data_IF_491094741984
#
_entry.id   IF_491094741984
#
_cell.length_a   1.000
_cell.length_b   1.000
_cell.length_c   1.000
_cell.angle_alpha   90.00
_cell.angle_beta   90.00
_cell.angle_gamma   90.00
#
_symmetry.space_group_name_H-M   'P 1'
#
loop_
_entity.id
_entity.type
_entity.pdbx_description
1 polymer ?
#
# COMPACT_ATOMS: atom_id res chain seq x y z
N UNK A 1 15.14 -0.29 25.08
CA UNK A 1 16.08 -1.21 24.91
C UNK A 1 16.11 -0.51 23.52
N UNK A 2 17.47 -0.88 22.65
CA UNK A 2 18.15 -0.40 21.34
C UNK A 2 17.18 -1.26 20.58
N UNK A 3 16.71 -0.24 19.53
CA UNK A 3 15.96 -1.21 18.25
C UNK A 3 16.11 -0.73 17.22
N UNK A 4 16.96 -1.87 16.28
CA UNK A 4 17.27 -1.29 14.66
C UNK A 4 15.56 -1.27 13.70
N UNK A 5 15.53 -0.36 13.00
CA UNK A 5 14.34 -0.34 11.95
C UNK A 5 14.81 -0.35 10.79
N UNK A 6 14.84 -1.80 10.35
CA UNK A 6 15.56 -1.98 8.97
C UNK A 6 14.18 -1.18 8.04
N UNK A 7 14.56 0.17 6.93
CA UNK A 7 13.52 0.25 6.04
C UNK A 7 13.11 1.64 6.67
N UNK A 8 12.95 2.86 5.71
CA UNK A 8 13.10 4.26 6.33
C UNK A 8 11.44 4.55 5.59
N UNK A 9 10.83 3.90 4.80
CA UNK A 9 9.45 3.71 4.44
C UNK A 9 8.15 3.64 5.18
N UNK A 10 7.66 4.19 5.04
CA UNK A 10 6.56 4.58 5.67
C UNK A 10 5.65 3.79 7.48
N UNK A 11 5.94 2.32 6.55
CA UNK A 11 5.84 1.45 7.72
C UNK A 11 6.63 1.56 8.90
N UNK A 12 8.23 1.87 8.53
CA UNK A 12 9.49 1.68 9.33
C UNK A 12 9.49 3.10 10.40
N UNK A 13 8.81 4.42 9.52
CA UNK A 13 9.36 5.38 10.21
C UNK A 13 7.54 5.54 11.12
N UNK A 14 7.00 5.02 11.03
CA UNK A 14 5.92 5.46 11.74
C UNK A 14 6.22 4.26 12.81
N UNK A 15 6.68 2.98 12.67
CA UNK A 15 7.18 2.15 13.67
C UNK A 15 8.17 2.85 14.89
N UNK A 16 9.00 3.45 13.99
CA UNK A 16 10.29 4.19 14.99
C UNK A 16 9.46 5.16 15.72
N UNK A 17 8.20 5.75 15.37
CA UNK A 17 7.50 6.71 16.58
C UNK A 17 7.20 6.01 17.78
N UNK A 18 6.16 5.27 17.19
CA UNK A 18 5.51 3.87 18.38
C UNK A 18 6.41 3.20 19.19
N UNK A 19 7.57 3.05 18.88
CA UNK A 19 9.13 2.88 19.94
C UNK A 19 9.47 3.77 20.63
N UNK A 20 9.46 5.08 19.95
CA UNK A 20 10.49 6.46 20.94
C UNK A 20 9.08 6.66 21.96
N UNK A 21 8.00 6.24 21.34
CA UNK A 21 6.71 6.71 22.47
C UNK A 21 6.98 5.78 23.71
N UNK A 22 7.11 4.20 23.74
CA UNK A 22 7.75 3.77 24.89
C UNK A 22 9.25 3.73 25.20
N UNK A 23 9.45 4.48 24.84
CA UNK A 23 11.05 5.57 25.62
C UNK A 23 12.05 4.11 25.21
N UNK A 24 12.22 4.30 23.78
CA UNK A 24 13.02 3.12 23.38
C UNK A 24 14.33 3.81 22.38
N UNK A 25 15.55 3.06 22.76
CA UNK A 25 16.62 4.38 22.01
C UNK A 25 16.49 3.37 20.28
N UNK A 26 16.13 4.09 19.37
CA UNK A 26 15.80 3.82 17.84
C UNK A 26 16.51 4.06 16.90
N UNK A 27 17.98 3.24 16.27
CA UNK A 27 18.20 3.53 14.77
C UNK A 27 17.25 3.10 14.08
N UNK A 28 17.06 4.20 12.50
CA UNK A 28 16.39 3.49 11.45
C UNK A 28 17.63 3.51 10.37
N UNK A 29 17.80 2.15 9.44
CA UNK A 29 17.89 1.89 8.71
C UNK A 29 17.58 2.04 7.23
N UNK A 30 18.66 2.76 6.54
CA UNK A 30 17.70 2.53 4.60
C UNK A 30 18.85 3.15 3.79
N UNK A 31 18.70 2.38 2.64
CA UNK A 31 20.13 2.25 1.61
C UNK A 31 19.93 4.24 0.56
N UNK A 32 18.70 4.34 0.79
CA UNK A 32 18.14 5.83 -0.40
C UNK A 32 17.72 7.19 0.83
N UNK A 33 17.05 6.48 1.85
CA UNK A 33 16.21 7.83 2.95
C UNK A 33 14.59 7.42 3.08
N UNK A 34 14.01 8.47 3.99
CA UNK A 34 12.77 8.16 3.98
C UNK A 34 12.08 8.46 2.66
N UNK A 35 10.91 7.05 2.60
CA UNK A 35 9.67 7.31 1.42
C UNK A 35 10.28 7.28 -0.08
N UNK A 36 11.90 7.11 -0.66
CA UNK A 36 12.34 7.05 -1.69
C UNK A 36 11.63 5.64 -2.62
N UNK A 37 11.35 4.85 -2.30
CA UNK A 37 10.42 3.44 -2.83
C UNK A 37 8.89 3.98 -2.84
N UNK A 38 8.14 2.61 -2.59
CA UNK A 38 6.82 2.32 -2.54
C UNK A 38 5.83 3.84 -1.52
N UNK A 39 6.85 4.02 -0.35
CA UNK A 39 6.26 5.27 0.13
C UNK A 39 6.08 6.53 -0.08
N UNK A 40 6.56 6.76 -1.17
CA UNK A 40 6.40 8.23 -2.05
C UNK A 40 6.11 8.09 -3.30
N UNK A 41 6.09 6.84 -3.68
CA UNK A 41 5.28 6.73 -4.84
C UNK A 41 3.93 6.42 -5.25
N UNK A 42 3.33 6.28 -4.43
CA UNK A 42 2.08 5.34 -3.56
C UNK A 42 0.79 6.93 -3.98
N UNK A 43 -0.54 6.79 -4.50
CA UNK A 43 -1.66 7.55 -4.48
C UNK A 43 -2.39 8.14 -3.31
N UNK A 44 -1.62 7.98 -2.46
CA UNK A 44 -2.11 9.16 -1.14
C UNK A 44 -2.94 8.21 -0.27
N UNK A 45 -3.67 7.46 -0.64
CA UNK A 45 -4.93 7.26 -0.07
C UNK A 45 -4.93 6.76 1.29
N UNK A 46 -5.65 7.18 2.37
CA UNK A 46 -5.89 6.29 3.28
C UNK A 46 -7.43 5.03 2.94
N UNK A 47 -7.17 4.71 2.56
CA UNK A 47 -8.26 2.88 2.04
C UNK A 47 -8.64 2.17 2.63
N UNK A 48 -9.33 2.90 4.19
CA UNK A 48 -10.00 1.99 5.06
C UNK A 48 -11.28 0.88 4.90
N UNK A 49 -11.47 1.73 3.78
CA UNK A 49 -12.93 1.32 3.18
C UNK A 49 -12.54 0.31 2.20
N UNK A 50 -11.60 -0.25 1.99
CA UNK A 50 -11.46 -1.07 1.09
C UNK A 50 -11.22 -2.49 1.82
N UNK A 51 -12.29 -3.32 1.59
CA UNK A 51 -12.34 -4.17 2.68
C UNK A 51 -12.03 -5.81 1.73
N UNK A 52 -12.20 -5.53 0.65
CA UNK A 52 -11.69 -6.92 -0.32
C UNK A 52 -10.45 -7.44 -0.52
N UNK A 53 -10.09 -8.85 -0.26
CA UNK A 53 -9.07 -9.37 -0.60
C UNK A 53 -8.51 -8.82 -2.26
N UNK A 54 -7.62 -8.96 -3.16
CA UNK A 54 -7.06 -9.13 -4.16
C UNK A 54 -7.07 -10.66 -4.56
N UNK A 55 -7.12 -11.46 -4.08
CA UNK A 55 -7.19 -12.59 -4.27
C UNK A 55 -9.04 -13.01 -4.19
N UNK A 56 -9.21 -13.15 -5.77
CA UNK A 56 -10.92 -13.05 -5.76
C UNK A 56 -11.37 -15.03 -6.62
N UNK A 57 -12.30 -15.68 -6.31
CA UNK A 57 -12.85 -16.46 -6.82
C UNK A 57 -12.56 -17.03 -8.10
N UNK A 58 -12.30 -16.04 -8.96
CA UNK A 58 -12.90 -16.29 -10.16
C UNK A 58 -10.81 -15.77 -10.89
N UNK A 59 -9.99 -15.67 -10.02
CA UNK A 59 -8.70 -15.42 -9.95
C UNK A 59 -7.95 -16.04 -11.19
N UNK A 60 -7.88 -17.63 -11.18
CA UNK A 60 -7.57 -18.29 -12.13
C UNK A 60 -8.48 -18.26 -13.52
N UNK A 61 -9.27 -17.38 -13.86
CA UNK A 61 -10.32 -16.88 -14.83
C UNK A 61 -9.57 -15.79 -15.77
N UNK A 62 -9.16 -15.15 -15.12
CA UNK A 62 -8.56 -14.18 -15.33
C UNK A 62 -6.84 -14.38 -16.03
N UNK A 63 -5.93 -15.35 -15.53
CA UNK A 63 -5.11 -15.67 -15.93
C UNK A 63 -4.63 -15.59 -17.36
N UNK A 64 -5.28 -16.61 -17.87
CA UNK A 64 -4.94 -16.34 -19.69
C UNK A 64 -5.01 -15.03 -19.72
N UNK A 65 -6.00 -13.94 -19.56
CA UNK A 65 -6.24 -12.80 -20.03
C UNK A 65 -4.63 -11.73 -19.57
N UNK A 66 -4.41 -12.35 -18.39
CA UNK A 66 -3.24 -11.45 -17.87
C UNK A 66 -1.86 -11.80 -18.26
N UNK A 67 -1.86 -13.00 -18.61
CA UNK A 67 -0.58 -13.38 -20.26
C UNK A 67 -0.25 -12.73 -21.20
N UNK A 68 -1.91 -12.88 -21.73
CA UNK A 68 -1.87 -12.33 -23.37
C UNK A 68 -2.19 -10.57 -23.47
N UNK A 69 -2.84 -9.91 -22.63
CA UNK A 69 -2.80 -8.69 -22.53
C UNK A 69 -1.51 -7.88 -21.89
N UNK A 70 -0.19 -7.30 -22.73
CA UNK A 70 0.83 -7.22 -22.01
C UNK A 70 0.40 -5.42 -21.50
N UNK A 71 -0.44 -4.97 -22.21
CA UNK A 71 -1.55 -3.20 -21.52
C UNK A 71 -2.19 -3.62 -20.35
N UNK A 72 -2.79 -4.72 -20.31
CA UNK A 72 -3.63 -5.02 -19.24
C UNK A 72 -3.59 -4.23 -17.53
N UNK A 73 -4.87 -4.40 -17.11
CA UNK A 73 -4.83 -4.08 -15.68
C UNK A 73 -3.72 -4.95 -15.11
N UNK A 74 -3.39 -5.62 -15.27
CA UNK A 74 -2.85 -6.73 -14.33
C UNK A 74 -2.19 -7.46 -15.91
N UNK A 75 -0.38 -7.94 -15.64
CA UNK A 75 0.08 -8.49 -16.41
C UNK A 75 1.17 -9.22 -16.10
N UNK A 76 1.62 -10.52 -16.58
CA UNK A 76 2.91 -11.02 -16.09
C UNK A 76 3.89 -10.87 -17.04
N UNK A 77 5.00 -10.59 -16.93
CA UNK A 77 6.00 -10.69 -18.06
C UNK A 77 6.59 -12.39 -18.42
N UNK A 78 6.46 -12.48 -19.93
CA UNK A 78 6.44 -14.27 -20.16
C UNK A 78 7.66 -14.66 -19.09
N UNK A 79 8.91 -13.75 -19.49
CA UNK A 79 10.49 -14.07 -19.29
C UNK A 79 10.46 -13.98 -17.20
N UNK A 80 9.22 -14.07 -16.73
CA UNK A 80 9.37 -13.79 -15.38
C UNK A 80 8.26 -15.24 -14.85
N UNK A 81 7.34 -15.77 -15.76
CA UNK A 81 6.60 -16.91 -15.85
C UNK A 81 7.25 -17.72 -14.73
N UNK A 82 8.43 -18.33 -14.70
CA UNK A 82 9.05 -19.50 -13.90
C UNK A 82 8.90 -18.94 -12.87
N UNK A 83 9.48 -17.99 -12.34
CA UNK A 83 9.93 -17.14 -11.08
C UNK A 83 9.04 -16.80 -10.37
N UNK A 84 7.76 -16.31 -10.92
CA UNK A 84 6.67 -16.06 -9.96
C UNK A 84 5.28 -17.01 -10.04
N UNK A 85 5.28 -18.04 -10.62
CA UNK A 85 4.83 -19.30 -10.66
C UNK A 85 4.16 -19.97 -9.20
N UNK A 86 5.48 -20.00 -8.63
CA UNK A 86 4.96 -20.63 -6.88
C UNK A 86 4.29 -19.60 -5.90
N UNK A 87 4.73 -18.30 -6.80
CA UNK A 87 3.39 -17.23 -5.61
C UNK A 87 2.06 -17.83 -6.36
N UNK A 88 2.38 -17.63 -7.87
CA UNK A 88 0.94 -17.87 -8.43
C UNK A 88 -0.37 -19.38 -7.86
N UNK A 89 0.56 -20.50 -8.17
CA UNK A 89 0.12 -21.24 -6.91
C UNK A 89 -0.45 -21.11 -5.48
N UNK A 90 0.40 -20.27 -4.83
CA UNK A 90 -0.13 -19.83 -3.17
C UNK A 90 -1.13 -18.99 -3.83
N UNK A 91 -1.56 -18.21 -4.44
CA UNK A 91 -2.28 -17.02 -4.68
C UNK A 91 -3.72 -17.63 -5.32
N UNK A 92 -4.02 -18.99 -6.05
CA UNK A 92 -4.57 -19.58 -6.34
C UNK A 92 -5.63 -19.97 -5.15
N UNK A 93 -4.09 -20.84 -4.50
CA UNK A 93 -4.89 -21.67 -3.16
C UNK A 93 -5.21 -20.63 -2.27
N UNK A 94 -5.20 -19.33 -1.95
CA UNK A 94 -5.68 -18.38 -0.57
C UNK A 94 -6.65 -18.01 -1.62
N UNK A 95 -7.06 -18.48 -2.70
CA UNK A 95 -8.41 -17.91 -3.55
C UNK A 95 -10.15 -19.06 -3.49
N UNK A 96 -9.73 -19.39 -2.60
CA UNK A 96 -10.62 -20.17 -1.90
C UNK A 96 -12.01 -19.55 -1.43
N UNK A 97 -13.10 -19.85 -1.43
CA UNK A 97 -14.18 -18.87 -0.46
C UNK A 97 -13.95 -18.93 1.26
N UNK A 98 -13.79 -20.10 1.83
CA UNK A 98 -13.17 -19.82 3.27
C UNK A 98 -12.25 -18.99 3.15
N UNK A 99 -10.86 -19.35 2.37
CA UNK A 99 -9.72 -18.48 2.72
C UNK A 99 -9.93 -16.77 2.59
N UNK A 100 -10.54 -16.23 1.37
CA UNK A 100 -11.00 -15.12 1.26
C UNK A 100 -11.68 -14.72 2.48
N UNK A 101 -12.81 -15.36 2.99
CA UNK A 101 -13.77 -15.13 4.09
C UNK A 101 -12.86 -14.48 5.32
N UNK A 102 -12.22 -15.71 5.93
CA UNK A 102 -10.93 -15.16 6.80
C UNK A 102 -10.54 -14.09 6.28
N UNK A 103 -9.85 -13.93 5.35
CA UNK A 103 -8.71 -13.08 4.83
C UNK A 103 -9.51 -11.39 4.45
N UNK A 104 -10.92 -11.33 4.33
CA UNK A 104 -11.84 -10.15 4.35
C UNK A 104 -11.62 -9.56 5.77
N UNK A 105 -12.22 -10.53 6.77
CA UNK A 105 -12.06 -10.32 8.02
C UNK A 105 -10.64 -9.93 8.96
N UNK A 106 -9.83 -10.51 8.47
CA UNK A 106 -8.10 -10.09 9.34
C UNK A 106 -8.14 -8.37 8.36
N UNK A 107 -8.30 -8.23 7.09
CA UNK A 107 -7.99 -6.54 6.22
C UNK A 107 -9.18 -6.13 6.88
N UNK A 108 -10.50 -6.33 7.09
CA UNK A 108 -11.92 -5.42 7.47
C UNK A 108 -11.23 -4.86 8.72
N UNK A 109 -10.57 -5.97 10.06
CA UNK A 109 -10.02 -5.40 11.03
C UNK A 109 -8.90 -4.77 11.41
N UNK A 110 -7.92 -4.42 10.26
CA UNK A 110 -6.53 -4.14 10.27
C UNK A 110 -6.98 -2.18 9.07
N UNK A 111 -8.04 -2.47 8.24
CA UNK A 111 -8.48 -0.98 7.95
C UNK A 111 -9.33 -0.25 8.56
N UNK A 112 -10.33 -1.25 9.40
CA UNK A 112 -11.21 -0.53 10.29
C UNK A 112 -9.97 0.36 11.72
N UNK A 113 -9.25 -0.24 12.29
CA UNK A 113 -8.55 0.40 13.39
C UNK A 113 -7.44 1.56 12.35
N UNK A 114 -7.47 1.69 10.95
CA UNK A 114 -5.86 1.58 11.05
C UNK A 114 -6.55 3.74 10.43
N UNK A 115 -7.51 4.22 10.27
CA UNK A 115 -7.29 6.06 10.14
C UNK A 115 -7.87 5.64 11.63
N UNK A 116 -8.63 5.90 12.71
CA UNK A 116 -8.16 6.14 13.96
C UNK A 116 -6.70 6.02 14.01
N UNK A 117 -5.88 5.09 14.08
CA UNK A 117 -4.48 4.86 14.58
C UNK A 117 -3.68 6.07 13.75
N UNK A 118 -4.16 6.40 12.81
CA UNK A 118 -3.58 7.33 11.63
C UNK A 118 -4.24 8.97 12.47
N UNK A 119 -5.20 9.18 12.86
CA UNK A 119 -5.65 10.29 13.26
C UNK A 119 -4.73 10.73 14.61
N UNK A 120 -4.61 9.37 15.84
CA UNK A 120 -4.24 9.47 16.81
C UNK A 120 -2.19 9.77 16.41
N UNK A 121 -1.64 9.49 15.57
CA UNK A 121 -0.36 9.34 15.19
C UNK A 121 0.09 10.89 14.68
N UNK A 122 -0.76 12.02 14.24
CA UNK A 122 -0.67 12.71 13.08
C UNK A 122 -0.76 13.85 14.53
N UNK A 123 -1.84 13.53 15.52
CA UNK A 123 -2.08 14.28 16.21
C UNK A 123 -1.07 14.89 17.58
N UNK A 124 -0.59 13.41 17.77
CA UNK A 124 0.57 13.76 18.62
C UNK A 124 2.24 14.17 18.24
N UNK A 125 1.88 14.04 16.46
CA UNK A 125 3.21 14.38 16.03
C UNK A 125 3.16 16.01 15.45
N UNK A 126 2.07 16.53 15.70
CA UNK A 126 1.55 18.11 14.88
C UNK A 126 2.02 17.99 13.50
N UNK A 127 1.05 16.93 12.94
CA UNK A 127 1.32 16.80 11.18
C UNK A 127 -0.93 16.50 10.82
N UNK A 128 -1.26 17.10 11.66
CA UNK A 128 -2.99 16.80 11.45
C UNK A 128 -3.20 17.24 9.96
N UNK A 129 -2.50 18.59 9.36
CA UNK A 129 -2.32 19.11 7.74
C UNK A 129 -1.97 18.00 6.90
N UNK A 130 -1.42 17.22 6.81
CA UNK A 130 -1.13 15.98 6.10
C UNK A 130 -2.47 15.29 5.94
N UNK A 131 -3.39 15.13 6.27
CA UNK A 131 -4.51 14.20 6.67
C UNK A 131 -5.88 15.72 5.73
N UNK A 132 -6.20 15.35 4.50
CA UNK A 132 -7.44 15.54 3.56
C UNK A 132 -8.98 14.67 3.98
N UNK A 133 -9.62 15.51 4.57
CA UNK A 133 -11.10 14.50 4.81
C UNK A 133 -11.80 15.33 3.78
N UNK A 134 -11.41 14.93 2.36
CA UNK A 134 -12.65 15.52 1.28
C UNK A 134 -13.47 14.02 0.71
N UNK A 135 -13.04 12.72 1.40
CA UNK A 135 -13.85 11.49 0.89
C UNK A 135 -13.09 10.78 -0.61
N UNK A 136 -13.61 10.24 -1.10
CA UNK A 136 -13.12 9.53 -2.25
C UNK A 136 -14.24 9.32 -3.14
N UNK A 137 -14.51 9.43 -4.35
CA UNK A 137 -15.61 8.59 -5.62
C UNK A 137 -15.07 7.67 -6.16
N UNK A 138 -15.71 6.39 -6.82
CA UNK A 138 -15.18 5.58 -7.48
C UNK A 138 -16.25 6.15 -8.94
N UNK A 139 -16.16 5.97 -10.39
CA UNK A 139 -17.07 5.74 -11.50
C UNK A 139 -17.11 5.06 -12.29
N UNK A 140 -18.08 4.38 -12.49
CA UNK A 140 -18.36 3.56 -13.41
C UNK A 140 -18.61 4.01 -15.21
N UNK A 141 -17.94 3.44 -15.90
CA UNK A 141 -18.22 3.51 -17.20
C UNK A 141 -19.23 2.34 -18.16
N UNK A 142 -19.10 1.31 -16.86
CA UNK A 142 -19.95 -0.03 -17.21
C UNK A 142 -21.14 -0.07 -16.61
N UNK A 143 -22.49 0.13 -17.64
CA UNK A 143 -23.83 -0.16 -16.96
C UNK A 143 -23.96 -0.92 -16.01
N UNK A 144 -23.64 -2.50 -16.31
CA UNK A 144 -24.11 -3.72 -16.07
C UNK A 144 -22.84 -3.53 -14.51
N UNK A 145 -21.73 -3.34 -14.73
CA UNK A 145 -21.06 -3.26 -13.13
C UNK A 145 -21.94 -2.53 -12.49
N UNK A 146 -21.96 -1.25 -12.75
CA UNK A 146 -22.49 -0.50 -12.14
C UNK A 146 -24.10 -0.61 -11.10
N UNK A 147 -24.97 -1.64 -12.41
CA UNK A 147 -25.78 -1.68 -11.44
C UNK A 147 -25.72 -3.42 -10.67
N UNK A 148 -24.89 -3.92 -10.41
CA UNK A 148 -24.10 -5.00 -9.24
C UNK A 148 -24.07 -3.83 -8.09
N UNK A 149 -23.09 -2.64 -8.35
CA UNK A 149 -22.38 -1.72 -7.01
C UNK A 149 -23.36 -1.99 -5.89
N UNK A 150 -24.65 -1.56 -6.16
CA UNK A 150 -25.98 -1.86 -4.69
C UNK A 150 -25.72 -2.48 -3.84
N UNK A 151 -25.89 -3.64 -4.28
CA UNK A 151 -25.55 -5.09 -2.89
C UNK A 151 -23.99 -4.77 -2.51
N UNK A 152 -22.92 -4.81 -3.05
CA UNK A 152 -21.51 -4.54 -2.71
C UNK A 152 -21.56 -3.31 -1.45
N UNK A 153 -22.37 -2.11 -2.16
CA UNK A 153 -22.78 -0.91 -0.91
C UNK A 153 -23.40 -1.42 0.04
N UNK A 154 -24.47 -2.23 0.06
CA UNK A 154 -24.74 -2.41 1.34
C UNK A 154 -24.40 -3.30 1.99
N UNK A 155 -23.23 -4.45 1.85
CA UNK A 155 -22.37 -4.86 2.32
C UNK A 155 -21.24 -4.05 2.91
N UNK A 156 -20.60 -2.97 2.34
CA UNK A 156 -19.78 -2.39 2.94
C UNK A 156 -20.17 -1.38 3.96
N UNK A 157 -22.06 -0.69 4.00
CA UNK A 157 -22.17 -0.49 5.27
C UNK A 157 -22.71 -1.21 6.24
N UNK A 158 -23.36 -2.32 5.99
CA UNK A 158 -22.99 -3.13 7.16
C UNK A 158 -21.83 -4.11 7.46
N UNK A 159 -20.38 -3.47 7.36
CA UNK A 159 -19.40 -3.38 8.20
C UNK A 159 -18.45 -1.82 8.03
N UNK A 160 -19.94 -0.97 8.41
CA UNK A 160 -19.64 0.19 9.03
C UNK A 160 -18.53 1.14 8.17
N UNK A 161 -18.62 0.67 6.71
CA UNK A 161 -18.27 1.67 5.68
C UNK A 161 -19.12 2.47 4.89
N UNK A 162 -19.36 4.11 5.40
CA UNK A 162 -20.42 5.00 4.78
C UNK A 162 -19.85 4.79 3.01
N UNK A 163 -21.00 4.87 2.67
CA UNK A 163 -21.40 4.89 1.15
C UNK A 163 -22.47 5.58 0.41
N UNK A 164 -21.82 6.21 -0.73
CA UNK A 164 -23.50 6.80 -0.87
C UNK A 164 -23.47 6.57 -2.51
N UNK A 165 -24.63 5.59 -3.18
CA UNK A 165 -24.65 5.69 -4.42
C UNK A 165 -24.72 7.11 -5.48
N UNK A 166 -24.26 7.10 -6.42
CA UNK A 166 -24.19 8.46 -7.14
C UNK A 166 -25.15 7.97 -8.35
N UNK A 167 -25.79 9.13 -8.89
CA UNK A 167 -26.29 9.13 -10.62
C UNK A 167 -24.99 9.64 -11.14
N UNK A 168 -25.28 9.52 -12.58
CA UNK A 168 -24.10 10.15 -13.31
C UNK A 168 -24.23 12.15 -13.42
N UNK A 169 -25.36 12.72 -12.81
CA UNK A 169 -25.51 13.96 -13.06
C UNK A 169 -24.69 14.05 -11.17
N UNK A 170 -25.08 13.55 -10.57
CA UNK A 170 -24.68 13.71 -8.92
C UNK A 170 -23.07 13.60 -8.99
N UNK A 171 -22.42 12.62 -10.24
CA UNK A 171 -21.16 12.73 -10.26
C UNK A 171 -20.51 13.87 -10.65
N UNK A 172 -21.14 14.62 -12.04
CA UNK A 172 -20.76 15.48 -12.19
C UNK A 172 -21.13 16.53 -11.35
N UNK A 173 -21.83 16.88 -10.47
CA UNK A 173 -22.15 17.80 -9.53
C UNK A 173 -21.10 18.05 -8.67
N UNK A 174 -20.48 16.86 -7.94
CA UNK A 174 -19.48 16.63 -6.75
C UNK A 174 -17.93 16.76 -7.74
N UNK A 175 -17.54 16.65 -9.32
CA UNK A 175 -16.95 16.69 -10.23
C UNK A 175 -17.04 16.99 -10.69
N UNK A 176 -16.75 18.41 -11.13
CA UNK A 176 -17.40 19.13 -12.22
C UNK A 176 -16.44 18.95 -13.28
N UNK A 177 -14.82 18.42 -13.60
CA UNK A 177 -14.10 17.78 -14.54
C UNK A 177 -14.88 16.70 -15.22
N UNK A 178 -16.02 15.85 -15.07
CA UNK A 178 -16.64 14.67 -15.49
C UNK A 178 -17.90 15.47 -16.04
N UNK A 179 -18.23 16.66 -16.39
CA UNK A 179 -19.34 17.16 -17.22
C UNK A 179 -19.42 16.83 -18.09
N UNK A 180 -18.16 16.35 -19.47
CA UNK A 180 -18.48 15.88 -20.90
C UNK A 180 -18.67 14.89 -20.62
N UNK A 181 -18.14 13.59 -19.64
CA UNK A 181 -17.93 12.51 -19.82
C UNK A 181 -19.16 11.90 -19.59
N UNK A 182 -20.18 12.42 -18.50
CA UNK A 182 -21.75 12.25 -17.76
C UNK A 182 -22.34 12.85 -19.50
N UNK A 183 -22.07 14.34 -20.05
CA UNK A 183 -23.01 14.39 -21.04
C UNK A 183 -23.25 13.42 -22.01
N UNK A 184 -21.82 12.99 -21.92
CA UNK A 184 -21.66 12.34 -23.38
C UNK A 184 -22.20 10.78 -23.34
N UNK A 185 -22.88 10.16 -22.12
CA UNK A 185 -23.14 9.03 -21.29
C UNK A 185 -21.83 8.26 -20.97
N UNK A 186 -20.58 8.42 -21.39
CA UNK A 186 -19.83 7.42 -20.63
C UNK A 186 -19.75 7.36 -19.66
N UNK A 187 -19.87 7.98 -18.48
CA UNK A 187 -19.94 7.54 -16.93
C UNK A 187 -20.85 7.39 -16.79
N UNK A 188 -21.71 6.31 -16.34
CA UNK A 188 -22.99 5.56 -16.20
C UNK A 188 -23.36 6.05 -14.75
N UNK A 189 -22.85 6.51 -14.13
CA UNK A 189 -23.00 6.64 -12.19
C UNK A 189 -21.65 6.40 -11.50
N UNK A 190 -21.37 6.26 -9.79
CA UNK A 190 -20.68 6.47 -8.89
C UNK A 190 -20.96 6.37 -7.56
N UNK A 191 -20.47 6.11 -6.79
CA UNK A 191 -20.34 6.24 -5.66
C UNK A 191 -19.55 6.98 -4.36
N UNK A 192 -19.52 7.56 -3.59
CA UNK A 192 -19.08 8.89 -2.99
C UNK A 192 -18.83 7.73 -1.40
N UNK A 193 -17.71 8.21 -1.42
CA UNK A 193 -17.09 7.68 0.16
C UNK A 193 -17.11 8.75 1.35
N UNK A 194 -17.39 9.17 1.72
CA UNK A 194 -17.21 10.59 2.62
C UNK A 194 -16.26 10.78 3.33
N UNK A 195 -15.87 9.55 4.17
CA UNK A 195 -14.92 9.33 5.33
C UNK A 195 -13.74 8.89 5.00
N UNK A 196 -13.58 8.24 3.56
CA UNK A 196 -12.37 7.81 3.27
C UNK A 196 -11.33 9.47 2.72
N UNK A 197 -9.75 9.41 3.66
CA UNK A 197 -9.87 10.99 3.80
C UNK A 197 -8.02 10.34 2.61
N UNK A 198 -7.03 11.21 1.83
CA UNK A 198 -5.82 10.97 1.76
C UNK A 198 -5.03 11.81 2.24
N UNK A 199 -3.82 11.71 1.94
CA UNK A 199 -2.54 13.06 2.40
C UNK A 199 -2.09 13.42 1.64
N UNK A 200 -2.10 15.10 1.67
CA UNK A 200 -1.81 15.71 0.93
C UNK A 200 -0.25 15.29 -0.37
N UNK A 201 0.69 15.08 0.26
CA UNK A 201 1.57 13.98 -0.74
C UNK A 201 2.08 13.11 0.20
N UNK A 202 1.92 11.43 0.32
CA UNK A 202 2.67 10.59 0.34
C UNK A 202 4.28 10.58 1.01
N UNK A 203 5.06 11.31 0.15
CA UNK A 203 6.69 11.78 -0.26
C UNK A 203 6.59 12.36 1.04
N UNK A 204 6.00 13.66 1.05
CA UNK A 204 6.28 14.69 2.47
C UNK A 204 5.77 13.91 3.44
N UNK A 205 5.10 13.59 3.86
CA UNK A 205 4.39 12.98 5.18
C UNK A 205 5.63 12.34 5.59
N UNK A 206 6.00 11.29 4.86
CA UNK A 206 7.06 10.22 4.77
C UNK A 206 8.42 10.90 5.66
N UNK A 207 8.97 11.39 4.61
CA UNK A 207 9.90 12.56 5.18
C UNK A 207 9.61 13.47 6.07
N UNK A 208 8.28 14.05 6.65
CA UNK A 208 8.19 15.07 7.72
C UNK A 208 8.25 13.93 8.95
N UNK A 209 8.05 12.45 8.74
CA UNK A 209 7.85 11.76 10.17
C UNK A 209 9.40 11.55 10.49
N UNK A 210 10.18 11.25 9.39
CA UNK A 210 11.22 10.27 9.21
C UNK A 210 11.68 11.62 10.31
N UNK A 211 12.02 12.78 9.84
CA UNK A 211 12.19 14.00 10.46
C UNK A 211 12.05 14.39 11.68
N UNK A 212 11.09 13.86 12.26
CA UNK A 212 10.17 14.36 13.71
C UNK A 212 10.64 12.96 14.24
N UNK A 213 10.98 11.66 13.74
CA UNK A 213 11.48 11.04 14.34
C UNK A 213 13.13 11.52 14.88
N UNK A 214 13.79 11.95 13.62
CA UNK A 214 14.82 12.03 14.24
C UNK A 214 15.09 13.11 15.36
N UNK A 215 14.18 14.27 15.06
CA UNK A 215 13.99 15.71 15.92
C UNK A 215 13.63 14.82 17.78
N UNK A 216 13.13 13.26 17.60
CA UNK A 216 12.85 13.17 18.94
C UNK A 216 13.67 12.25 19.51
N UNK A 217 14.96 11.80 18.67
CA UNK A 217 16.21 11.38 19.40
C UNK A 217 16.51 10.02 19.10
N UNK A 218 15.90 9.87 17.34
CA UNK A 218 15.87 8.29 16.51
C UNK A 218 17.61 8.87 15.82
N UNK A 219 18.24 7.65 15.81
CA UNK A 219 19.39 7.69 14.94
C UNK A 219 19.54 6.94 13.20
N UNK A 220 19.84 7.73 12.38
CA UNK A 220 19.63 7.46 11.42
C UNK A 220 20.93 6.83 10.57
N UNK A 221 21.22 5.49 10.21
CA UNK A 221 22.34 4.96 9.27
C UNK A 221 22.01 4.73 8.02
N UNK A 222 22.61 5.81 6.92
CA UNK A 222 22.55 4.83 5.63
C UNK A 222 23.43 3.62 5.19
N UNK A 223 22.85 2.45 4.77
CA UNK A 223 23.05 1.53 4.39
C UNK A 223 22.50 0.47 4.00
N UNK A 224 22.62 -0.43 2.79
CA UNK A 224 22.20 -1.92 2.78
C UNK A 224 22.18 -2.83 3.88
N UNK A 225 21.27 -3.27 4.53
CA UNK A 225 21.37 -4.63 5.02
C UNK A 225 21.22 -6.13 3.95
N UNK A 226 22.15 -6.79 4.54
CA UNK A 226 22.38 -7.82 3.96
C UNK A 226 21.63 -9.23 4.69
N UNK A 227 21.88 -9.33 5.97
CA UNK A 227 21.30 -10.24 7.04
C UNK A 227 21.06 -9.71 8.47
N UNK A 228 20.24 -10.83 9.12
CA UNK A 228 20.40 -10.53 10.04
C UNK A 228 21.16 -12.51 11.13
N UNK A 229 21.68 -11.90 12.52
CA UNK A 229 22.04 -13.15 12.81
C UNK A 229 22.22 -13.02 14.22
N UNK A 230 21.88 -14.13 15.04
CA UNK A 230 21.09 -13.95 16.50
C UNK A 230 22.70 -13.54 17.35
N UNK A 231 22.79 -13.06 18.60
CA UNK A 231 23.89 -12.35 19.13
C UNK A 231 23.27 -12.32 20.47
N UNK A 232 23.62 -13.23 21.10
CA UNK A 232 23.05 -13.38 22.67
C UNK A 232 21.41 -13.10 22.54
N UNK A 233 21.26 -12.76 23.99
CA UNK A 233 19.91 -12.30 24.09
C UNK A 233 19.26 -11.02 23.02
N UNK A 234 19.94 -10.62 21.99
CA UNK A 234 19.84 -9.39 21.16
C UNK A 234 20.08 -10.64 19.65
N UNK A 235 20.29 -9.43 18.59
CA UNK A 235 20.28 -9.44 17.40
C UNK A 235 21.69 -8.48 16.36
N UNK A 236 22.63 -8.83 15.61
CA UNK A 236 23.42 -8.74 14.76
C UNK A 236 22.78 -7.90 13.60
N UNK A 237 22.26 -7.08 13.00
CA UNK A 237 22.00 -6.67 11.84
C UNK A 237 23.19 -6.29 10.46
N UNK A 238 23.69 -7.39 9.82
CA UNK A 238 24.86 -6.80 9.16
C UNK A 238 24.58 -5.93 7.80
N UNK A 239 25.79 -5.43 7.43
CA UNK A 239 25.62 -4.41 6.36
C UNK A 239 26.21 -5.18 5.45
N UNK A 240 26.11 -4.90 3.75
CA UNK A 240 26.59 -5.17 2.73
C UNK A 240 28.30 -5.23 2.74
N UNK A 241 28.26 -3.68 3.15
CA UNK A 241 29.84 -3.48 3.46
C UNK A 241 30.81 -4.31 4.23
N UNK A 242 30.10 -5.23 5.21
CA UNK A 242 30.62 -6.05 6.22
C UNK A 242 30.57 -5.52 7.54
N UNK A 243 30.06 -4.38 7.40
CA UNK A 243 30.01 -3.74 9.24
C UNK A 243 28.65 -4.24 9.62
N UNK A 244 28.56 -4.36 10.96
CA UNK A 244 27.54 -5.19 11.90
C UNK A 244 27.15 -3.96 12.98
N UNK A 245 25.90 -3.81 12.99
CA UNK A 245 24.96 -2.87 14.43
C UNK A 245 24.21 -3.83 15.27
N UNK A 246 24.77 -3.82 16.24
CA UNK A 246 23.76 -4.72 17.55
C UNK A 246 22.92 -4.03 18.13
N UNK A 247 21.75 -4.54 18.12
CA UNK A 247 20.74 -4.20 18.73
C UNK A 247 19.91 -5.31 19.89
N UNK A 248 19.30 -4.99 20.85
CA UNK A 248 18.48 -5.49 21.18
C UNK A 248 17.33 -6.68 20.59
N UNK A 249 16.55 -5.65 20.06
CA UNK A 249 15.71 -6.20 18.67
C UNK A 249 15.70 -5.57 17.74
N UNK A 250 15.34 -6.06 16.54
CA UNK A 250 15.33 -5.50 14.85
C UNK A 250 13.91 -5.68 14.44
N UNK A 251 13.34 -4.70 13.53
CA UNK A 251 11.91 -4.58 12.45
C UNK A 251 12.35 -4.50 11.57
N UNK A 252 12.12 -6.29 10.86
CA UNK A 252 12.21 -5.47 9.00
C UNK A 252 10.90 -5.01 8.77
N UNK A 253 11.02 -4.00 8.09
CA UNK A 253 10.33 -3.04 7.34
C UNK A 253 10.46 -2.68 5.93
N UNK A 254 11.21 -3.71 5.71
CA UNK A 254 12.03 -3.26 3.74
C UNK A 254 11.23 -3.25 2.89
N UNK A 255 9.88 -2.94 2.62
CA UNK A 255 8.86 -3.63 1.59
C UNK A 255 9.42 -4.83 0.83
N UNK A 256 9.15 -4.18 -0.13
CA UNK A 256 9.44 -5.66 -1.53
C UNK A 256 10.79 -6.26 -1.29
N UNK A 257 11.77 -5.69 -0.94
CA UNK A 257 13.44 -6.26 -0.57
C UNK A 257 13.23 -7.02 0.80
N UNK A 258 11.94 -6.97 2.28
CA UNK A 258 12.18 -8.02 2.90
C UNK A 258 12.24 -9.43 2.29
N UNK A 259 11.87 -10.09 1.35
CA UNK A 259 12.02 -11.31 1.08
C UNK A 259 13.51 -12.20 1.45
N UNK A 260 14.82 -11.54 0.85
CA UNK A 260 15.76 -12.25 1.43
C UNK A 260 16.69 -12.16 2.37
N UNK A 261 16.18 -10.81 3.47
CA UNK A 261 16.35 -10.84 5.06
C UNK A 261 15.72 -11.75 5.85
N UNK A 262 14.01 -11.55 5.55
CA UNK A 262 13.10 -12.73 6.73
C UNK A 262 13.79 -13.95 6.25
N UNK A 263 14.21 -14.85 5.63
CA UNK A 263 14.69 -15.90 5.12
C UNK A 263 15.98 -16.18 5.61
N UNK A 264 16.71 -14.94 6.26
CA UNK A 264 18.11 -14.93 7.04
C UNK A 264 17.54 -14.80 8.62
N UNK A 265 16.72 -14.54 8.37
CA UNK A 265 15.93 -14.46 10.39
C UNK A 265 14.89 -15.83 10.55
N UNK A 266 14.64 -16.61 9.21
CA UNK A 266 14.52 -18.35 9.43
C UNK A 266 13.05 -17.98 8.64
N UNK A 267 12.06 -17.13 8.10
CA UNK A 267 11.00 -17.65 7.53
C UNK A 267 10.77 -17.29 5.68
N UNK A 268 10.64 -18.14 4.91
CA UNK A 268 10.50 -18.12 3.24
C UNK A 268 8.78 -17.62 3.42
N UNK A 269 9.03 -16.34 3.61
CA UNK A 269 7.78 -15.57 2.91
C UNK A 269 7.65 -15.84 1.50
N UNK A 270 6.11 -16.25 1.06
CA UNK A 270 6.52 -15.92 -0.74
C UNK A 270 6.02 -14.39 -0.87
N UNK A 271 7.25 -13.85 -0.53
CA UNK A 271 6.83 -12.11 -0.95
C UNK A 271 6.69 -11.93 -2.50
N UNK A 272 6.22 -11.44 -3.60
CA UNK A 272 6.72 -10.66 -4.75
C UNK A 272 5.93 -9.29 -4.66
N UNK A 273 6.70 -9.11 -5.72
CA UNK A 273 6.52 -7.47 -6.32
C UNK A 273 5.28 -7.29 -7.18
N UNK A 274 4.32 -6.12 -6.81
CA UNK A 274 3.37 -5.81 -7.91
C UNK A 274 4.17 -4.74 -8.44
N UNK A 275 4.43 -4.33 -9.91
CA UNK A 275 5.03 -3.18 -9.99
C UNK A 275 3.66 -2.28 -10.72
N UNK A 276 4.19 -1.31 -9.81
CA UNK A 276 2.98 0.18 -10.38
C UNK A 276 3.62 0.82 -11.33
N UNK A 277 2.70 1.50 -11.78
CA UNK A 277 2.90 2.54 -12.59
C UNK A 277 2.15 4.09 -12.62
N UNK A 278 2.91 5.50 -12.40
CA UNK A 278 2.22 6.04 -12.19
C UNK A 278 3.14 7.93 -13.18
N UNK A 279 2.06 8.69 -13.10
CA UNK A 279 2.58 9.79 -13.58
C UNK A 279 2.25 11.09 -12.15
N UNK A 280 3.08 11.84 -12.07
CA UNK A 280 2.75 12.97 -11.50
C UNK A 280 2.77 14.67 -12.40
N UNK A 281 1.64 14.94 -12.50
CA UNK A 281 1.13 15.71 -12.99
C UNK A 281 1.65 17.22 -12.54
N UNK A 282 1.42 18.30 -12.87
CA UNK A 282 1.33 19.87 -12.27
C UNK A 282 -0.30 19.99 -11.40
N UNK A 283 -0.56 20.11 -10.97
CA UNK A 283 -1.59 20.23 -9.66
C UNK A 283 -2.73 20.97 -10.38
N UNK A 284 -3.69 20.03 -10.13
CA UNK A 284 -5.13 21.20 -10.70
C UNK A 284 -4.66 20.59 -12.30
N UNK A 285 -3.95 19.79 -12.68
CA UNK A 285 -3.96 19.58 -14.07
C UNK A 285 -5.46 18.80 -15.03
N UNK A 286 -5.76 18.12 -13.70
CA UNK A 286 -7.23 17.34 -14.03
C UNK A 286 -8.16 17.52 -13.54
N UNK A 287 -8.24 18.78 -12.93
CA UNK A 287 -9.57 19.67 -12.14
C UNK A 287 -10.28 18.59 -11.49
N UNK A 288 -9.78 17.71 -10.41
CA UNK A 288 -10.65 16.79 -9.58
C UNK A 288 -10.32 17.21 -8.07
N UNK A 289 -10.83 17.49 -7.78
CA UNK A 289 -10.56 17.82 -5.80
C UNK A 289 -10.62 17.04 -5.03
N UNK A 290 -11.05 15.75 -5.66
CA UNK A 290 -10.91 14.33 -4.63
C UNK A 290 -10.15 13.30 -5.66
N UNK A 291 -9.48 12.12 -4.76
CA UNK A 291 -9.25 11.38 -5.34
C UNK A 291 -10.44 9.98 -5.81
N UNK A 292 -9.93 9.66 -7.12
CA UNK A 292 -10.90 9.07 -7.97
C UNK A 292 -10.69 7.68 -8.50
N UNK A 293 -11.14 6.92 -8.06
CA UNK A 293 -11.15 5.32 -8.50
C UNK A 293 -12.15 4.98 -10.14
N UNK A 294 -11.63 4.08 -11.04
CA UNK A 294 -12.26 4.48 -12.18
C UNK A 294 -12.16 2.76 -12.27
N UNK A 295 -13.61 2.50 -12.13
CA UNK A 295 -14.02 1.18 -11.72
C UNK A 295 -13.94 -0.17 -13.02
N UNK A 296 -13.07 -0.63 -12.84
CA UNK A 296 -13.05 -1.95 -14.39
C UNK A 296 -11.79 -1.44 -15.30
N UNK A 297 -11.44 -0.02 -14.88
CA UNK A 297 -10.44 0.01 -15.46
C UNK A 297 -8.30 -0.16 -15.21
N UNK A 298 -8.77 -0.02 -14.10
CA UNK A 298 -7.46 -0.58 -13.41
C UNK A 298 -6.80 0.57 -12.94
N UNK A 299 -7.11 1.71 -12.64
CA UNK A 299 -6.58 3.02 -12.31
C UNK A 299 -7.32 4.28 -11.40
N UNK A 300 -6.02 5.14 -10.91
CA UNK A 300 -6.42 5.88 -9.88
C UNK A 300 -6.46 6.63 -9.99
N UNK A 301 -6.96 8.39 -9.60
CA UNK A 301 -6.41 9.51 -9.84
C UNK A 301 -6.63 10.15 -8.49
N UNK A 302 -5.38 11.17 -8.15
CA UNK A 302 -5.42 11.74 -6.88
C UNK A 302 -4.94 13.14 -6.94
N UNK A 303 -5.35 14.01 -6.21
CA UNK A 303 -5.13 15.80 -6.33
C UNK A 303 -4.25 15.61 -4.88
N UNK A 304 -2.79 15.73 -5.12
CA UNK A 304 -1.75 15.81 -4.22
C UNK A 304 -0.93 17.20 -4.39
N UNK A 305 -0.20 17.56 -3.39
CA UNK A 305 0.70 18.68 -3.24
C UNK A 305 1.51 19.26 -4.24
N UNK A 306 1.61 17.84 -4.29
CA UNK A 306 2.93 17.83 -5.15
C UNK A 306 2.52 17.96 -6.67
N UNK A 307 1.22 17.43 -7.13
CA UNK A 307 0.61 17.86 -8.33
C UNK A 307 0.03 16.53 -8.76
N UNK A 308 -1.51 16.30 -9.30
CA UNK A 308 -2.33 15.28 -9.90
C UNK A 308 -1.20 13.97 -10.39
N UNK A 309 -1.67 12.69 -9.44
CA UNK A 309 -1.08 11.84 -9.86
C UNK A 309 -1.90 11.25 -10.47
N UNK A 310 -1.71 9.87 -11.22
CA UNK A 310 -2.65 9.31 -12.27
C UNK A 310 -1.70 8.00 -11.98
N UNK A 311 -2.31 7.07 -11.11
CA UNK A 311 -1.26 5.46 -11.31
C UNK A 311 -1.90 4.60 -11.16
N UNK A 312 -1.65 3.50 -11.47
CA UNK A 312 -2.08 2.00 -12.27
C UNK A 312 -1.52 1.02 -12.69
N UNK A 313 -2.21 0.49 -13.45
CA UNK A 313 -1.47 -0.81 -14.11
C UNK A 313 -0.61 -1.65 -13.18
N UNK A 314 -0.71 -3.20 -13.07
CA UNK A 314 0.13 -3.56 -12.40
C UNK A 314 0.84 -4.72 -13.15
N UNK A 315 1.87 -4.94 -13.20
CA UNK A 315 2.97 -5.95 -13.89
C UNK A 315 3.91 -6.37 -12.63
N UNK A 316 3.75 -8.05 -13.15
CA UNK A 316 4.47 -8.97 -12.63
C UNK A 316 5.59 -9.22 -12.96
N UNK A 317 7.13 -8.66 -12.53
CA UNK A 317 8.40 -8.67 -13.85
C UNK A 317 9.46 -8.91 -12.35
N UNK A 318 9.27 -8.88 -11.53
CA UNK A 318 10.77 -8.83 -10.47
C UNK A 318 10.72 -7.59 -10.08
N UNK A 319 11.67 -7.48 -9.54
CA UNK A 319 12.84 -5.98 -9.03
C UNK A 319 13.47 -5.17 -9.95
N UNK A 320 14.49 -6.11 -10.62
CA UNK A 320 15.26 -5.87 -12.15
C UNK A 320 15.18 -5.49 -13.08
N UNK A 321 13.61 -6.07 -13.67
CA UNK A 321 13.43 -5.78 -14.58
C UNK A 321 13.36 -4.32 -15.24
N UNK A 322 13.30 -3.42 -16.45
CA UNK A 322 13.43 -2.36 -16.89
C UNK A 322 12.16 -1.75 -16.94
N UNK A 323 11.96 -0.71 -16.48
CA UNK A 323 10.20 -0.33 -16.19
C UNK A 323 9.58 -0.32 -17.84
N UNK A 324 8.37 -0.39 -18.23
CA UNK A 324 7.75 -0.37 -18.97
C UNK A 324 6.28 0.96 -19.08
N UNK A 325 6.78 2.11 -19.20
CA UNK A 325 6.22 3.15 -19.40
C UNK A 325 4.96 3.41 -20.48
N UNK A 326 4.92 2.52 -21.77
CA UNK A 326 3.69 2.37 -22.38
C UNK A 326 2.13 1.74 -21.59
N UNK A 327 2.90 1.05 -20.51
CA UNK A 327 1.54 1.25 -19.41
C UNK A 327 1.07 2.96 -18.72
N UNK A 328 1.86 3.54 -18.50
CA UNK A 328 1.34 5.22 -18.25
C UNK A 328 0.65 5.82 -19.37
N UNK A 329 1.00 5.38 -20.73
CA UNK A 329 0.19 6.38 -22.13
C UNK A 329 -0.83 5.54 -22.30
N UNK A 330 -1.25 4.24 -22.24
CA UNK A 330 -2.22 3.66 -21.97
C UNK A 330 -3.15 3.82 -20.80
N UNK A 331 -3.05 3.89 -19.99
CA UNK A 331 -3.86 4.81 -18.41
C UNK A 331 -4.07 6.40 -19.17
N UNK A 332 -3.21 6.64 -19.62
CA UNK A 332 -3.80 7.99 -20.02
C UNK A 332 -4.96 8.32 -21.17
N UNK A 333 -4.82 7.23 -22.12
CA UNK A 333 -5.66 7.24 -23.02
C UNK A 333 -6.76 6.95 -22.46
N UNK A 334 -6.96 5.65 -21.65
CA UNK A 334 -7.96 5.66 -20.83
C UNK A 334 -8.55 6.72 -19.79
N UNK A 335 -8.14 7.72 -19.02
CA UNK A 335 -8.47 8.46 -18.33
C UNK A 335 -8.63 9.71 -19.71
N UNK A 336 -8.60 9.59 -20.84
CA UNK A 336 -9.01 10.65 -21.79
C UNK A 336 -10.58 10.52 -22.15
N UNK A 337 -10.61 9.84 -21.78
CA UNK A 337 -12.38 8.98 -21.89
C UNK A 337 -13.05 9.88 -20.71
N UNK A 338 -12.66 10.13 -19.53
CA UNK A 338 -12.99 10.31 -18.50
C UNK A 338 -13.24 11.66 -18.31
N UNK A 339 -12.16 12.49 -18.82
CA UNK A 339 -11.58 13.89 -19.06
C UNK A 339 -11.45 14.40 -20.14
N UNK A 340 -12.16 14.45 -21.17
CA UNK A 340 -12.56 14.68 -22.76
C UNK A 340 -11.84 15.79 -22.99
N UNK A 341 -11.59 17.10 -22.01
CA UNK A 341 -10.90 18.28 -21.57
C UNK A 341 -9.90 18.51 -21.66
N UNK A 342 -8.91 16.99 -21.09
CA UNK A 342 -7.74 16.73 -20.25
C UNK A 342 -6.66 16.76 -22.04
N UNK A 343 -5.94 17.79 -22.03
CA UNK A 343 -4.62 18.20 -23.46
C UNK A 343 -4.35 17.23 -22.96
N UNK A 344 -2.86 17.69 -23.79
CA UNK A 344 -1.55 16.90 -23.43
C UNK A 344 -1.05 16.85 -22.00
N UNK A 345 -0.79 15.40 -21.42
CA UNK A 345 -0.31 15.33 -19.99
C UNK A 345 1.67 15.43 -20.15
N UNK A 346 1.38 16.41 -19.62
CA UNK A 346 3.30 16.36 -19.08
C UNK A 346 3.25 15.71 -17.84
N UNK A 347 4.43 15.15 -17.15
CA UNK A 347 4.48 15.06 -15.83
C UNK A 347 5.78 13.64 -15.73
N UNK A 348 6.06 14.06 -13.89
CA UNK A 348 6.89 12.85 -14.03
C UNK A 348 6.73 11.11 -13.90
N UNK A 349 7.20 10.23 -14.71
CA UNK A 349 6.66 8.96 -14.50
C UNK A 349 7.68 8.20 -13.68
N UNK A 350 7.31 7.28 -12.97
CA UNK A 350 7.95 6.91 -11.81
C UNK A 350 7.02 5.38 -11.70
N UNK A 351 8.21 4.15 -11.48
CA UNK A 351 7.57 3.03 -10.87
C UNK A 351 7.84 2.97 -9.09
N UNK A 352 6.85 2.03 -9.25
CA UNK A 352 6.88 1.84 -7.65
C UNK A 352 6.55 0.10 -7.35
N UNK A 353 7.29 -0.35 -6.56
CA UNK A 353 7.27 -1.12 -6.13
C UNK A 353 6.17 -2.02 -4.78
N UNK A 354 5.45 -2.61 -4.98
CA UNK A 354 4.16 -2.97 -3.90
C UNK A 354 4.70 -4.42 -3.61
N UNK A 355 4.94 -4.17 -2.22
CA UNK A 355 5.28 -5.95 -1.76
C UNK A 355 4.14 -6.78 -1.86
N UNK A 356 3.86 -7.78 -2.35
CA UNK A 356 2.50 -8.80 -2.41
C UNK A 356 3.09 -9.74 -1.85
N UNK A 357 1.77 -10.15 -1.18
CA UNK A 357 1.76 -11.44 -0.45
C UNK A 357 0.72 -12.53 -1.22
N UNK A 358 0.10 -13.91 -1.39
CA UNK A 358 -0.31 -14.53 -2.31
C UNK A 358 -2.11 -14.36 -1.23
N UNK A 359 -1.92 -14.14 -0.32
CA UNK A 359 -3.31 -14.54 0.38
C UNK A 359 -3.88 -12.22 1.13
N UNK A 360 -3.17 -11.84 0.05
CA UNK A 360 -3.22 -10.00 0.66
C UNK A 360 -2.79 -10.00 1.98
N UNK A 361 -2.69 -10.57 2.62
CA UNK A 361 -2.09 -9.83 4.09
C UNK A 361 -0.95 -9.75 4.34
N UNK A 362 -0.71 -8.57 5.12
CA UNK A 362 1.18 -8.33 5.40
C UNK A 362 1.17 -9.31 6.42
N UNK A 363 3.20 -9.48 7.11
CA UNK A 363 3.54 -10.18 7.29
C UNK A 363 3.32 -9.07 8.85
N UNK A 364 3.12 -9.72 9.92
CA UNK A 364 3.73 -8.70 11.44
C UNK A 364 3.93 -10.03 12.10
N UNK A 365 5.21 -10.09 12.90
CA UNK A 365 5.11 -10.85 13.58
C UNK A 365 6.83 -11.02 13.84
N UNK A 366 6.82 -11.92 15.09
CA UNK A 366 8.21 -12.45 15.47
C UNK A 366 8.27 -13.26 14.19
N UNK A 367 9.85 -13.22 13.84
CA UNK A 367 10.67 -14.56 13.22
C UNK A 367 10.79 -15.64 13.92
N UNK A 368 11.36 -16.82 12.89
CA UNK A 368 11.02 -17.88 13.37
C UNK A 368 12.35 -18.52 14.24
N UNK A 369 13.11 -18.45 13.42
CA UNK A 369 14.98 -18.46 13.83
C UNK A 369 15.63 -17.52 15.09
N UNK A 370 15.10 -16.50 14.86
CA UNK A 370 15.02 -14.88 15.79
C UNK A 370 14.78 -14.17 16.42
N UNK A 371 13.76 -14.65 17.42
CA UNK A 371 12.59 -14.34 18.18
C UNK A 371 13.14 -12.68 18.45
N UNK A 372 14.42 -12.11 18.09
CA UNK A 372 14.46 -10.36 18.36
C UNK A 372 14.19 -9.92 17.08
N UNK A 373 13.86 -10.48 15.54
CA UNK A 373 13.36 -9.96 14.83
C UNK A 373 11.93 -9.75 14.67
N UNK A 374 11.45 -8.72 14.51
CA UNK A 374 9.83 -8.68 14.42
C UNK A 374 10.15 -8.24 12.32
N UNK A 375 9.19 -9.28 11.73
CA UNK A 375 8.71 -8.67 10.73
C UNK A 375 7.28 -7.73 10.62
N UNK A 376 7.13 -6.32 9.93
CA UNK A 376 6.61 -5.60 9.13
C UNK A 376 6.65 -5.43 8.05
N UNK A 377 5.78 -6.28 7.05
CA UNK A 377 6.33 -6.17 5.56
C UNK A 377 4.96 -7.15 4.66
N UNK A 378 4.63 -6.55 3.48
CA UNK A 378 3.85 -7.50 2.53
C UNK A 378 2.51 -6.43 2.60
N UNK A 379 2.34 -5.32 3.05
CA UNK A 379 1.03 -4.43 2.78
C UNK A 379 0.36 -4.67 1.80
N UNK A 380 1.09 -4.64 0.81
CA UNK A 380 0.51 -4.48 -1.17
C UNK A 380 -0.09 -3.49 -0.98
N UNK A 381 -1.31 -2.73 -1.18
CA UNK A 381 -1.92 -1.33 -1.49
C UNK A 381 -1.80 -0.81 -0.63
N UNK A 382 -2.09 -1.39 0.56
CA UNK A 382 -2.05 -0.20 1.95
C UNK A 382 -1.57 -0.30 2.88
N UNK A 383 -0.25 -0.10 2.49
CA UNK A 383 0.67 0.28 3.24
C UNK A 383 0.98 1.45 3.90
N UNK A 384 0.05 2.57 2.65
CA UNK A 384 0.00 3.95 3.62
C UNK A 384 -1.06 3.72 4.56
N UNK A 385 -1.97 3.12 4.45
CA UNK A 385 -3.35 3.29 4.97
C UNK A 385 -3.07 2.56 6.44
N UNK A 386 -2.20 1.27 6.78
CA UNK A 386 -1.87 0.14 7.59
C UNK A 386 -0.52 0.66 8.73
N UNK A 387 -0.20 1.79 8.00
CA UNK A 387 1.34 1.86 8.69
C UNK A 387 1.38 2.26 10.23
N UNK A 388 0.19 2.97 10.66
CA UNK A 388 -0.03 3.46 11.92
C UNK A 388 -0.66 2.71 12.96
N UNK A 389 -1.29 1.95 12.02
CA UNK A 389 -1.89 0.08 13.69
C UNK A 389 -0.80 -0.67 13.53
N UNK A 390 -0.31 -0.81 11.73
CA UNK A 390 0.99 -1.88 11.82
C UNK A 390 1.94 -1.01 13.04
N UNK A 391 2.19 -0.34 13.39
CA UNK A 391 3.39 0.63 14.56
C UNK A 391 2.82 0.33 15.65
N UNK A 392 1.24 0.23 16.22
CA UNK A 392 1.05 -0.20 17.51
C UNK A 392 1.04 -1.54 17.74
N UNK A 393 0.59 -2.24 16.65
CA UNK A 393 1.05 -3.86 16.82
C UNK A 393 2.06 -4.59 16.67
N UNK A 394 3.13 -3.54 16.16
CA UNK A 394 4.69 -4.24 16.15
C UNK A 394 5.16 -3.61 17.66
N UNK A 395 4.45 -2.36 17.97
CA UNK A 395 4.90 -1.91 19.70
C UNK A 395 4.64 -2.63 20.44
N UNK A 396 3.38 -3.15 21.01
CA UNK A 396 2.99 -4.11 21.29
C UNK A 396 3.58 -5.17 21.72
N UNK A 397 4.01 -5.93 20.44
CA UNK A 397 4.99 -7.42 20.64
C UNK A 397 6.18 -6.97 21.22
N UNK A 398 7.02 -5.86 20.58
CA UNK A 398 8.56 -5.54 21.83
C UNK A 398 8.14 -5.02 23.26
N UNK A 399 7.26 -4.57 23.29
CA UNK A 399 7.04 -3.85 24.90
C UNK A 399 6.25 -5.35 25.41
N UNK A 400 5.97 -6.62 24.77
CA UNK A 400 5.66 -7.90 25.48
C UNK A 400 3.96 -7.50 25.81
N UNK A 401 3.01 -6.53 25.10
CA UNK A 401 1.94 -5.86 26.31
C UNK A 401 0.98 -6.87 24.90
N UNK A 402 -0.26 -7.02 25.32
CA UNK A 402 -1.75 -7.34 24.33
C UNK A 402 -1.81 -6.31 22.74
N UNK A 403 -1.80 -7.01 22.35
CA UNK A 403 -1.70 -6.03 20.75
C UNK A 403 -3.40 -5.32 20.81
N UNK A 404 -3.33 -4.15 19.76
CA UNK A 404 -4.76 -4.13 19.88
C UNK A 404 -5.58 -5.01 19.09
N UNK A 405 -5.04 -5.72 17.72
CA UNK A 405 -5.60 -6.58 17.20
C UNK A 405 -4.70 -7.98 17.33
N UNK A 406 -5.76 -8.93 17.48
CA UNK A 406 -5.01 -10.62 16.99
C UNK A 406 -4.17 -10.86 16.15
N UNK A 407 -2.74 -11.41 16.21
CA UNK A 407 -1.68 -11.28 15.31
C UNK A 407 -1.89 -12.66 14.30
N UNK A 408 -2.91 -13.71 14.96
CA UNK A 408 -2.59 -14.83 14.16
C UNK A 408 -2.18 -15.06 12.54
N UNK A 409 -3.41 -14.32 11.94
CA UNK A 409 -3.94 -14.32 10.38
C UNK A 409 -2.32 -13.26 9.87
N UNK A 410 -1.48 -12.69 10.52
CA UNK A 410 -0.34 -12.05 10.06
C UNK A 410 0.70 -12.34 10.05
N UNK A 411 0.73 -13.71 10.82
CA UNK A 411 1.77 -14.50 11.38
C UNK A 411 2.75 -14.85 9.92
N UNK A 412 4.09 -14.54 9.97
CA UNK A 412 5.35 -15.09 9.44
C UNK A 412 5.21 -16.23 9.28
N UNK A 413 4.40 -17.45 9.79
CA UNK A 413 4.69 -18.97 10.07
C UNK A 413 3.29 -19.60 9.71
N UNK A 414 2.09 -18.80 8.69
CA UNK A 414 1.86 -18.77 8.12
C UNK A 414 1.84 -20.07 6.39
N UNK A 415 3.12 -19.95 6.50
CA UNK A 415 3.53 -20.24 5.39
C UNK A 415 4.02 -21.19 4.96
#
# INVERSE_FOLDING_TARGET
>A
MRIAVVGGGVIGVTIAHALLDGGHAVTIIDREGFGAQASGRNAGWIAHADILPLAGPKAWRNLPRWLCDPLGPLTIRPAYLPAILPWMLRFVAASSPQRIEASTHAIAALNGAALPAWKRRLAALDLTDALVERGQVSVWSDASAFAQFPALAKRQRDLGVPVQTLTAPEVAELEPAFGRAVASGWIQGGAHYPTVPHVTDPADLTERLGQRAVARGAEVVTGAVQSFAARGDGVSVRFANGTELAADRAVLALGAWSKPLAATAGDRVPLDTERGYNVTTTAGTLGLSRPVMYEGHGFVTSPLACGDRIGGAVEFAGLDADPNYARVDALLGKLRRFLPDLGAVEGVRRLCFRPSIPDSLPVIGTASAIPQVIHAFGHGHYGLTQAAITAELVAAQIDRRAPPLPLDAFSPQRF
#
